data_IF_688253128811
#
_entry.id   IF_688253128811
#
_cell.length_a   1.000
_cell.length_b   1.000
_cell.length_c   1.000
_cell.angle_alpha   90.00
_cell.angle_beta   90.00
_cell.angle_gamma   90.00
#
_symmetry.space_group_name_H-M   'P 1'
#
loop_
_entity.id
_entity.type
_entity.pdbx_description
1 polymer ?
#
# COMPACT_ATOMS: atom_id res chain seq x y z
N UNK A 1 24.10 -27.01 0.44
CA UNK A 1 23.56 -26.32 1.80
C UNK A 1 23.96 -24.38 2.11
N UNK A 2 25.43 -25.12 2.09
CA UNK A 2 25.91 -23.58 2.40
C UNK A 2 25.49 -22.21 1.91
N UNK A 3 25.60 -22.51 0.51
CA UNK A 3 24.74 -21.07 -0.20
C UNK A 3 23.35 -20.71 0.38
N UNK A 4 22.40 -21.52 1.09
CA UNK A 4 20.99 -21.48 1.17
C UNK A 4 21.25 -20.95 2.72
N UNK A 5 22.04 -21.28 3.69
CA UNK A 5 21.88 -20.97 5.09
C UNK A 5 22.35 -19.36 5.01
N UNK A 6 23.20 -18.82 4.38
CA UNK A 6 24.03 -18.05 4.17
C UNK A 6 23.14 -16.54 3.64
N UNK A 7 22.27 -16.91 2.88
CA UNK A 7 21.19 -16.22 2.10
C UNK A 7 20.25 -16.23 3.18
N UNK A 8 19.23 -17.10 4.15
CA UNK A 8 18.94 -17.09 4.94
C UNK A 8 19.11 -16.31 5.88
N UNK A 9 20.43 -16.78 6.40
CA UNK A 9 21.14 -15.80 7.60
C UNK A 9 21.48 -14.33 7.46
N UNK A 10 21.46 -13.54 5.76
CA UNK A 10 21.10 -12.47 5.35
C UNK A 10 20.08 -11.97 4.98
N UNK A 11 19.05 -12.62 4.87
CA UNK A 11 17.51 -12.09 4.86
C UNK A 11 17.27 -11.74 6.43
N UNK A 12 17.70 -12.74 7.19
CA UNK A 12 17.18 -12.70 8.64
C UNK A 12 17.87 -11.69 9.68
N UNK A 13 19.32 -11.33 8.94
CA UNK A 13 19.77 -10.21 9.63
C UNK A 13 19.48 -8.93 9.45
N UNK A 14 19.40 -8.84 7.95
CA UNK A 14 18.06 -7.61 7.13
C UNK A 14 17.02 -7.64 8.46
N UNK A 15 15.96 -8.48 8.25
CA UNK A 15 14.64 -8.33 8.90
C UNK A 15 15.12 -7.34 10.49
N UNK A 16 16.33 -8.50 10.77
CA UNK A 16 16.34 -8.18 12.82
C UNK A 16 16.68 -6.58 12.66
N UNK A 17 17.66 -5.99 11.86
CA UNK A 17 18.28 -5.12 11.73
C UNK A 17 17.15 -3.84 11.47
N UNK A 18 16.40 -4.29 10.25
CA UNK A 18 15.12 -3.35 9.97
C UNK A 18 14.32 -3.00 11.31
N UNK A 19 13.77 -4.24 11.91
CA UNK A 19 13.05 -4.17 13.54
C UNK A 19 13.71 -3.73 14.51
N UNK A 20 15.08 -3.63 14.48
CA UNK A 20 15.68 -2.70 15.54
C UNK A 20 15.86 -1.44 15.25
N UNK A 21 16.11 -0.86 13.99
CA UNK A 21 15.82 0.55 13.68
C UNK A 21 14.36 1.34 13.81
N UNK A 22 13.77 0.34 13.30
CA UNK A 22 11.82 0.65 13.28
C UNK A 22 11.80 0.51 14.99
N UNK A 23 12.44 -0.16 15.51
CA UNK A 23 11.94 0.02 17.42
C UNK A 23 12.48 1.27 17.99
N UNK A 24 13.90 1.52 17.55
CA UNK A 24 14.66 2.63 17.88
C UNK A 24 13.68 3.83 17.31
N UNK A 25 13.34 4.14 15.30
CA UNK A 25 12.90 4.84 15.33
C UNK A 25 11.39 5.53 16.00
N UNK A 26 10.86 4.38 15.94
CA UNK A 26 9.65 4.73 16.97
C UNK A 26 9.88 5.32 18.19
N UNK A 27 10.95 5.20 18.60
CA UNK A 27 11.06 6.27 20.38
C UNK A 27 11.54 7.34 20.09
N UNK A 28 12.95 7.60 18.76
CA UNK A 28 13.42 8.78 18.69
C UNK A 28 12.85 9.72 18.22
N UNK A 29 11.87 9.24 16.71
CA UNK A 29 11.54 10.19 15.57
C UNK A 29 9.98 10.75 15.81
N UNK A 30 9.47 11.84 15.23
CA UNK A 30 8.03 12.17 15.42
C UNK A 30 7.39 11.13 14.23
N UNK A 31 6.00 11.21 15.20
CA UNK A 31 5.08 10.14 14.07
C UNK A 31 5.18 10.41 13.23
N UNK A 32 5.22 11.20 11.94
CA UNK A 32 5.05 12.04 10.94
C UNK A 32 6.46 11.50 9.95
N UNK A 33 7.59 11.96 10.36
CA UNK A 33 8.92 11.63 10.21
C UNK A 33 9.15 9.62 10.17
N UNK A 34 8.41 9.36 11.38
CA UNK A 34 8.68 7.80 10.96
C UNK A 34 7.45 7.33 10.12
N UNK A 35 6.17 7.57 10.29
CA UNK A 35 5.72 7.37 9.06
C UNK A 35 5.20 7.17 7.87
N UNK A 36 6.25 9.09 7.34
CA UNK A 36 6.33 8.71 5.56
C UNK A 36 7.87 8.47 5.37
N UNK A 37 8.60 8.22 6.63
CA UNK A 37 10.01 7.84 5.91
C UNK A 37 10.58 6.75 6.13
N UNK A 38 10.86 6.46 7.84
CA UNK A 38 11.68 5.21 7.99
C UNK A 38 10.95 4.15 7.67
N UNK A 39 9.25 3.91 7.72
CA UNK A 39 8.53 2.51 8.09
C UNK A 39 9.04 2.66 5.79
N UNK A 40 9.21 3.36 5.33
CA UNK A 40 8.82 2.78 3.70
C UNK A 40 10.59 2.56 3.41
N UNK A 41 11.45 3.13 3.85
CA UNK A 41 12.52 3.06 3.56
C UNK A 41 12.82 1.22 4.27
N UNK A 42 12.61 0.79 5.25
CA UNK A 42 13.34 -0.78 5.71
C UNK A 42 12.43 -1.07 5.05
N UNK A 43 10.87 -1.05 4.56
CA UNK A 43 10.47 -1.94 4.06
C UNK A 43 11.13 -2.04 2.47
N UNK A 44 11.54 -1.35 1.78
CA UNK A 44 12.08 -1.41 0.26
C UNK A 44 13.56 -2.47 0.70
N UNK A 45 14.24 -1.95 1.57
CA UNK A 45 15.65 -2.68 2.13
C UNK A 45 15.24 -4.56 2.15
N UNK A 46 14.16 -4.82 2.38
CA UNK A 46 14.27 -6.59 2.55
C UNK A 46 13.00 -6.74 1.27
N UNK A 47 13.17 -5.99 0.28
CA UNK A 47 12.20 -6.63 -0.80
C UNK A 47 13.34 -7.52 -1.88
N UNK A 48 14.63 -6.80 -2.28
CA UNK A 48 16.01 -7.05 -3.25
C UNK A 48 16.44 -8.44 -3.13
N UNK A 49 16.94 -8.40 -1.26
CA UNK A 49 17.42 -9.72 -0.83
C UNK A 49 17.37 -11.39 -1.42
N UNK A 50 16.02 -11.36 -2.36
CA UNK A 50 15.20 -12.55 -2.88
C UNK A 50 16.17 -12.96 -3.62
N UNK A 51 16.23 -11.89 -5.05
CA UNK A 51 16.23 -12.03 -5.97
C UNK A 51 17.40 -12.75 -6.78
N UNK A 52 18.62 -12.94 -5.32
CA UNK A 52 19.38 -13.39 -5.67
C UNK A 52 19.27 -15.51 -6.43
N UNK A 53 19.52 -15.01 -7.94
CA UNK A 53 19.02 -16.38 -8.51
C UNK A 53 19.78 -18.06 -8.19
N UNK A 54 19.20 -18.79 -8.41
CA UNK A 54 19.82 -20.23 -8.25
C UNK A 54 19.31 -21.01 -7.18
N UNK A 55 18.27 -20.67 -6.29
CA UNK A 55 17.85 -21.73 -5.65
C UNK A 55 16.28 -22.37 -6.69
N UNK A 56 16.16 -23.26 -6.43
CA UNK A 56 14.73 -23.96 -6.82
C UNK A 56 13.71 -22.71 -7.16
N UNK A 57 13.00 -23.06 -7.78
CA UNK A 57 11.58 -22.24 -8.01
C UNK A 57 10.49 -22.61 -6.74
N UNK A 58 10.31 -23.60 -6.27
CA UNK A 58 9.73 -23.73 -4.69
C UNK A 58 10.62 -22.99 -3.37
N UNK A 59 11.66 -22.83 -3.31
CA UNK A 59 12.77 -22.36 -2.71
C UNK A 59 12.45 -20.42 -2.35
N UNK A 60 12.75 -20.01 -3.74
CA UNK A 60 12.49 -18.55 -4.09
C UNK A 60 10.84 -18.58 -3.60
N UNK A 61 10.08 -19.49 -4.27
CA UNK A 61 8.54 -18.71 -4.11
C UNK A 61 7.78 -19.44 -2.33
N UNK A 62 8.79 -20.16 -1.35
CA UNK A 62 8.72 -20.24 -0.21
C UNK A 62 9.02 -19.01 1.00
N UNK A 63 10.45 -18.51 0.18
CA UNK A 63 10.75 -17.12 0.78
C UNK A 63 10.08 -16.07 0.44
N UNK A 64 9.28 -16.15 -0.93
CA UNK A 64 8.60 -15.02 -1.42
C UNK A 64 7.39 -14.38 -0.21
N UNK A 65 7.03 -15.65 -0.15
CA UNK A 65 5.67 -16.28 0.74
C UNK A 65 6.07 -15.49 2.24
N UNK A 66 7.26 -16.39 2.77
CA UNK A 66 7.69 -15.52 3.95
C UNK A 66 7.63 -14.37 4.46
N UNK A 67 8.56 -13.51 3.41
CA UNK A 67 8.84 -12.09 2.76
C UNK A 67 7.75 -11.52 3.33
N UNK A 68 6.90 -11.62 2.38
CA UNK A 68 5.40 -10.90 2.73
C UNK A 68 4.53 -11.37 3.67
N UNK A 69 4.81 -12.57 4.33
CA UNK A 69 4.18 -12.14 5.68
C UNK A 69 4.94 -11.78 6.95
N UNK A 70 5.82 -11.73 6.93
CA UNK A 70 6.71 -10.76 8.26
C UNK A 70 6.29 -9.15 7.74
N UNK A 71 6.41 -9.26 6.49
CA UNK A 71 5.44 -7.30 5.99
C UNK A 71 4.83 -7.21 6.16
N UNK A 72 3.71 -7.93 5.97
CA UNK A 72 2.30 -7.84 6.40
C UNK A 72 1.94 -7.44 7.73
N UNK A 73 2.60 -7.98 8.67
CA UNK A 73 2.54 -8.08 9.94
C UNK A 73 3.38 -7.26 10.88
N UNK A 74 4.75 -7.00 10.29
CA UNK A 74 5.65 -6.39 10.74
C UNK A 74 6.09 -4.42 10.14
N UNK A 75 5.39 -3.74 9.31
CA UNK A 75 5.94 -3.12 8.78
C UNK A 75 4.92 -2.22 8.55
N UNK A 76 3.77 -1.84 9.93
CA UNK A 76 3.11 -0.87 10.20
C UNK A 76 2.18 -0.18 9.09
N UNK A 77 1.83 -1.34 7.59
CA UNK A 77 1.26 -0.51 7.04
C UNK A 77 1.97 -0.01 5.68
N UNK A 78 3.32 0.15 6.11
CA UNK A 78 4.22 0.42 4.41
C UNK A 78 3.64 0.19 3.52
N UNK A 79 3.64 1.03 2.32
CA UNK A 79 3.60 0.55 1.01
C UNK A 79 4.17 -0.51 0.15
N UNK A 80 5.36 0.29 0.24
CA UNK A 80 6.32 0.19 -0.68
C UNK A 80 6.38 -0.64 -2.18
N UNK A 81 5.34 0.01 -2.49
CA UNK A 81 4.96 -0.05 -3.91
C UNK A 81 4.51 0.97 -4.56
N UNK A 82 5.24 1.83 -5.92
CA UNK A 82 4.08 2.92 -5.88
C UNK A 82 2.80 3.24 -6.23
N UNK A 83 2.41 1.87 -7.18
CA UNK A 83 1.13 1.76 -7.59
C UNK A 83 0.34 1.84 -6.54
N UNK A 84 0.33 0.74 -5.15
CA UNK A 84 0.05 0.99 -4.01
C UNK A 84 -0.20 2.41 -3.48
N UNK A 85 0.77 3.42 -2.86
CA UNK A 85 0.99 4.65 -3.00
C UNK A 85 -0.02 5.60 -3.64
N UNK A 86 0.05 5.32 -4.80
CA UNK A 86 -0.99 6.12 -5.62
C UNK A 86 -2.37 5.70 -5.43
N UNK A 87 -2.66 4.42 -4.99
CA UNK A 87 -4.03 3.77 -4.78
C UNK A 87 -4.33 4.44 -3.51
N UNK A 88 -3.73 4.79 -2.52
CA UNK A 88 -3.70 5.29 -1.39
C UNK A 88 -4.27 6.72 -1.40
N UNK A 89 -3.70 7.59 -2.59
CA UNK A 89 -3.56 8.93 -2.94
C UNK A 89 -4.93 8.84 -3.86
N UNK A 90 -5.82 7.99 -4.32
CA UNK A 90 -6.43 8.25 -5.78
C UNK A 90 -7.74 8.06 -4.53
N UNK A 91 -7.65 7.25 -3.36
CA UNK A 91 -8.92 7.18 -2.75
C UNK A 91 -8.49 7.86 -1.32
N UNK A 92 -8.24 9.17 -1.64
CA UNK A 92 -8.06 9.93 -0.53
C UNK A 92 -7.64 9.79 0.56
N UNK A 93 -6.67 8.35 0.85
CA UNK A 93 -6.54 8.20 2.35
C UNK A 93 -5.33 8.74 2.63
N UNK A 94 -3.96 9.05 1.86
CA UNK A 94 -3.07 9.93 1.53
C UNK A 94 -2.98 11.07 0.98
N UNK A 95 -2.56 11.87 1.48
CA UNK A 95 -2.28 13.55 0.96
C UNK A 95 -1.16 13.57 0.03
N UNK A 96 -1.10 14.65 -1.10
CA UNK A 96 -0.35 14.85 -1.92
C UNK A 96 1.11 14.94 -1.77
N UNK A 97 1.32 15.60 -0.76
CA UNK A 97 2.70 15.70 -0.25
C UNK A 97 3.06 14.33 0.82
N UNK A 98 2.21 13.89 1.40
CA UNK A 98 2.83 12.37 1.91
C UNK A 98 3.07 11.26 0.96
N UNK A 99 2.20 11.17 0.19
CA UNK A 99 2.66 10.47 -1.54
C UNK A 99 4.07 10.75 -1.89
N UNK A 100 4.39 11.64 -2.28
CA UNK A 100 5.18 12.47 -3.10
C UNK A 100 6.67 11.82 -1.76
N UNK A 101 6.44 12.36 -0.63
CA UNK A 101 7.33 11.91 0.59
C UNK A 101 7.49 10.10 0.17
N UNK A 102 6.25 9.58 0.21
CA UNK A 102 6.20 7.99 0.07
C UNK A 102 7.49 7.42 -1.26
N UNK A 103 7.15 8.00 -2.40
CA UNK A 103 7.14 8.03 -3.19
C UNK A 103 8.52 8.28 -3.52
N UNK A 104 9.76 9.08 -3.32
CA UNK A 104 10.59 9.69 -2.99
C UNK A 104 11.50 8.48 -2.39
N UNK A 105 11.05 8.36 -1.07
CA UNK A 105 11.49 6.79 0.05
C UNK A 105 11.73 5.34 -0.97
N UNK A 106 10.50 5.18 -1.66
CA UNK A 106 10.64 4.15 -2.05
C UNK A 106 11.51 3.57 -3.10
N UNK A 107 11.75 5.29 -3.71
CA UNK A 107 13.07 4.83 -4.22
C UNK A 107 14.40 4.81 -3.98
N UNK A 108 14.60 5.95 -3.21
CA UNK A 108 15.89 5.67 -1.95
C UNK A 108 16.42 4.41 -1.68
N UNK A 109 14.92 4.13 -1.16
CA UNK A 109 15.02 2.93 -0.46
C UNK A 109 15.39 1.59 -1.23
N UNK A 110 15.05 1.41 -2.61
CA UNK A 110 15.27 0.15 -3.23
C UNK A 110 16.73 0.37 -3.47
N UNK A 111 17.26 1.71 -4.25
CA UNK A 111 18.72 2.14 -4.63
C UNK A 111 19.60 1.66 -3.46
N UNK A 112 19.25 1.94 -2.36
CA UNK A 112 20.10 1.18 -0.83
C UNK A 112 20.09 0.06 -0.74
N UNK A 113 18.84 -0.19 -1.13
CA UNK A 113 18.96 -2.32 -1.18
C UNK A 113 19.29 -2.69 -1.81
N UNK A 114 20.02 -1.86 -3.33
CA UNK A 114 20.41 -3.00 -4.50
C UNK A 114 21.79 -2.40 -4.06
N UNK A 115 22.56 -1.21 -3.58
CA UNK A 115 23.62 -0.99 -3.30
C UNK A 115 24.18 -2.44 -1.58
N UNK A 116 23.05 -2.35 -0.95
CA UNK A 116 23.22 -3.17 -0.26
C UNK A 116 23.57 -4.50 -0.14
N UNK A 117 22.55 -4.94 -1.08
CA UNK A 117 22.58 -6.22 -1.79
C UNK A 117 23.81 -6.90 -2.86
N UNK A 118 24.42 -5.81 -3.82
CA UNK A 118 25.78 -6.01 -4.27
C UNK A 118 26.69 -5.98 -3.55
N UNK A 119 27.24 -5.26 -2.49
CA UNK A 119 27.93 -5.90 -1.53
C UNK A 119 27.83 -6.34 -1.00
N UNK A 120 26.91 -6.97 -0.30
CA UNK A 120 27.00 -8.16 0.55
C UNK A 120 27.47 -9.41 -1.03
N UNK A 121 26.81 -9.67 -1.49
CA UNK A 121 27.18 -10.25 -2.53
C UNK A 121 28.38 -10.22 -3.10
N UNK A 122 29.39 -9.43 -2.98
CA UNK A 122 30.40 -8.91 -3.49
C UNK A 122 31.54 -9.47 -2.20
N UNK A 123 30.92 -9.85 -1.08
CA UNK A 123 31.93 -10.99 -0.27
C UNK A 123 32.20 -11.96 -0.93
N UNK A 124 31.51 -12.54 -1.55
CA UNK A 124 31.72 -14.38 -2.27
C UNK A 124 31.84 -14.96 -0.76
N UNK A 125 31.05 -15.30 -0.39
CA UNK A 125 30.86 -15.84 0.99
C UNK A 125 30.65 -17.53 0.69
N UNK A 126 30.31 -17.76 -0.50
CA UNK A 126 30.31 -19.30 -0.70
C UNK A 126 30.69 -19.17 -2.57
N UNK A 127 31.26 -20.45 -3.32
CA UNK A 127 31.24 -20.68 -4.90
C UNK A 127 29.60 -20.27 -4.96
N UNK A 128 28.50 -20.22 -4.49
CA UNK A 128 27.27 -19.80 -4.91
C UNK A 128 26.59 -17.85 -5.03
N UNK A 129 27.50 -17.54 -3.93
CA UNK A 129 27.53 -16.09 -4.56
C UNK A 129 28.58 -15.64 -5.33
N UNK A 130 29.56 -16.03 -5.47
CA UNK A 130 30.41 -15.87 -6.63
C UNK A 130 29.46 -16.03 -7.98
N UNK A 131 29.26 -16.99 -8.48
CA UNK A 131 28.55 -17.75 -9.50
C UNK A 131 27.37 -16.31 -9.55
N UNK A 132 26.71 -16.04 -8.41
CA UNK A 132 25.92 -15.43 -9.02
C UNK A 132 26.10 -13.79 -8.89
N UNK A 133 27.39 -13.48 -8.39
CA UNK A 133 28.05 -11.95 -8.35
C UNK A 133 28.46 -11.83 -10.07
N UNK A 134 29.03 -12.96 -10.49
CA UNK A 134 29.57 -13.07 -12.32
C UNK A 134 28.40 -12.96 -12.82
N UNK A 135 27.43 -14.05 -12.53
CA UNK A 135 25.88 -13.65 -13.74
C UNK A 135 25.49 -12.35 -13.37
N UNK A 136 25.64 -11.43 -12.61
CA UNK A 136 24.93 -10.08 -12.39
C UNK A 136 25.21 -9.18 -13.28
N UNK A 137 26.86 -9.59 -13.44
CA UNK A 137 27.31 -8.81 -14.55
C UNK A 137 26.78 -8.87 -16.02
N UNK A 138 25.89 -9.62 -16.56
CA UNK A 138 25.62 -10.63 -17.69
C UNK A 138 23.88 -10.70 -17.79
N UNK A 139 23.56 -9.93 -16.94
CA UNK A 139 21.92 -10.00 -16.72
C UNK A 139 21.15 -9.93 -17.91
N UNK A 140 20.04 -10.87 -18.34
CA UNK A 140 19.40 -10.95 -19.41
C UNK A 140 17.61 -10.01 -19.05
N UNK A 141 17.04 -9.63 -20.10
CA UNK A 141 15.55 -8.92 -19.27
C UNK A 141 15.00 -10.23 -18.81
N UNK A 142 13.89 -9.99 -17.51
CA UNK A 142 12.73 -10.63 -17.36
C UNK A 142 11.74 -10.33 -18.22
N UNK A 143 11.40 -10.21 -19.15
CA UNK A 143 10.16 -9.87 -20.33
C UNK A 143 10.72 -11.43 -21.45
N UNK A 144 10.34 -12.59 -20.94
CA UNK A 144 10.23 -13.71 -21.81
C UNK A 144 9.14 -13.69 -22.44
N UNK A 145 8.70 -12.35 -22.92
CA UNK A 145 7.27 -12.69 -23.52
C UNK A 145 7.29 -11.71 -24.75
N UNK A 146 6.08 -11.65 -25.80
CA UNK A 146 6.03 -10.70 -26.36
C UNK A 146 5.62 -8.76 -25.85
N UNK A 147 5.85 -8.09 -26.26
CA UNK A 147 5.75 -6.91 -25.06
C UNK A 147 4.43 -6.69 -24.75
N UNK A 148 3.20 -6.78 -25.68
CA UNK A 148 1.95 -6.75 -25.13
C UNK A 148 1.13 -7.25 -24.53
N UNK A 149 1.98 -8.76 -24.41
CA UNK A 149 1.27 -10.05 -23.50
C UNK A 149 2.40 -9.90 -22.26
N UNK A 150 3.84 -9.23 -21.98
CA UNK A 150 3.64 -8.68 -20.67
C UNK A 150 2.92 -7.48 -20.08
N UNK A 151 2.74 -6.45 -20.72
CA UNK A 151 1.97 -5.99 -20.62
C UNK A 151 0.57 -6.19 -19.85
N UNK A 152 -0.17 -6.89 -20.52
CA UNK A 152 -1.30 -7.53 -19.87
C UNK A 152 -0.89 -8.36 -18.56
N UNK A 153 0.17 -9.14 -18.81
CA UNK A 153 0.56 -10.27 -17.35
C UNK A 153 1.15 -9.06 -16.12
N UNK A 154 1.64 -8.42 -16.43
CA UNK A 154 1.41 -7.33 -15.11
C UNK A 154 0.32 -6.40 -14.64
N UNK A 155 -0.15 -5.98 -15.82
CA UNK A 155 -1.45 -5.33 -15.81
C UNK A 155 -2.57 -6.37 -14.81
N UNK A 156 -2.56 -7.52 -15.22
CA UNK A 156 -3.41 -8.66 -14.43
C UNK A 156 -3.37 -8.97 -13.23
N UNK A 157 -1.62 -9.21 -13.45
CA UNK A 157 -1.41 -9.39 -11.74
C UNK A 157 -1.51 -7.72 -10.69
N UNK A 158 -1.31 -6.88 -11.28
CA UNK A 158 -1.58 -6.22 -10.23
C UNK A 158 -2.74 -5.35 -10.11
N UNK A 159 -3.79 -5.80 -11.31
CA UNK A 159 -4.95 -5.68 -10.98
C UNK A 159 -5.78 -6.54 -10.14
N UNK A 160 -5.36 -7.87 -9.94
CA UNK A 160 -5.63 -8.91 -8.54
C UNK A 160 -5.18 -8.36 -7.63
N UNK A 161 -3.75 -8.26 -7.67
CA UNK A 161 -3.52 -7.80 -5.99
C UNK A 161 -3.96 -6.46 -5.21
N UNK A 162 -4.35 -5.51 -6.20
CA UNK A 162 -4.74 -4.19 -5.36
C UNK A 162 -6.40 -4.42 -5.12
N UNK A 163 -6.84 -5.46 -5.94
CA UNK A 163 -8.50 -5.53 -5.59
C UNK A 163 -8.36 -6.63 -4.10
N UNK A 164 -8.15 -7.17 -4.17
CA UNK A 164 -7.50 -8.44 -2.89
C UNK A 164 -6.84 -7.03 -1.19
N UNK A 165 -6.22 -6.41 -1.87
CA UNK A 165 -5.61 -4.90 -0.62
C UNK A 165 -6.60 -4.16 -0.61
N UNK A 166 -7.50 -3.91 -1.61
CA UNK A 166 -8.53 -2.85 -0.77
C UNK A 166 -9.67 -3.42 -0.78
N UNK A 167 -10.05 -4.81 -1.09
CA UNK A 167 -11.19 -5.64 -0.33
C UNK A 167 -11.12 -6.14 1.05
N UNK A 168 -9.73 -6.56 1.45
CA UNK A 168 -8.78 -6.91 2.77
C UNK A 168 -8.29 -5.83 3.65
N UNK A 169 -8.48 -4.73 3.43
CA UNK A 169 -7.79 -2.92 3.58
C UNK A 169 -8.41 -3.00 5.50
N UNK A 170 -9.76 -3.07 5.52
CA UNK A 170 -10.20 -2.76 7.12
C UNK A 170 -10.11 -3.93 7.98
N UNK A 171 -9.11 -5.43 7.13
CA UNK A 171 -9.48 -6.84 7.88
C UNK A 171 -8.01 -6.01 8.83
N UNK A 172 -8.12 -7.29 9.73
CA UNK A 172 -6.91 -7.78 11.00
C UNK A 172 -5.67 -8.09 10.15
N UNK A 173 -4.57 -6.73 10.41
CA UNK A 173 -3.68 -7.49 10.02
C UNK A 173 -2.81 -8.99 10.45
N UNK A 174 -3.18 -9.56 10.85
CA UNK A 174 -3.52 -11.37 10.78
C UNK A 174 -3.99 -12.23 9.86
N UNK A 175 -4.94 -11.10 9.40
CA UNK A 175 -5.85 -12.01 8.40
C UNK A 175 -5.60 -11.46 7.21
N UNK A 176 -5.35 -10.57 7.35
CA UNK A 176 -4.92 -9.56 6.05
C UNK A 176 -3.38 -9.97 4.90
N UNK A 177 -2.69 -10.01 6.02
CA UNK A 177 -1.23 -10.59 5.98
C UNK A 177 -1.09 -11.61 4.97
N UNK A 178 -1.69 -13.24 5.51
CA UNK A 178 -1.38 -14.38 4.96
C UNK A 178 -2.20 -14.02 3.50
N UNK A 179 -3.14 -13.67 3.48
CA UNK A 179 -3.87 -13.42 2.25
C UNK A 179 -3.26 -12.85 1.51
N UNK A 180 -2.98 -11.65 1.50
CA UNK A 180 -1.94 -10.88 0.89
C UNK A 180 -0.37 -11.62 0.48
N UNK A 181 0.06 -12.15 1.40
CA UNK A 181 1.28 -13.47 0.79
C UNK A 181 0.56 -14.42 0.04
N UNK A 182 -0.33 -15.21 0.13
CA UNK A 182 -0.78 -15.77 -0.78
C UNK A 182 -0.96 -15.78 -1.89
N UNK A 183 -1.65 -14.45 -2.75
CA UNK A 183 -2.20 -13.90 -3.55
C UNK A 183 -0.80 -13.64 -4.37
N UNK A 184 0.23 -12.75 -3.77
CA UNK A 184 1.46 -12.51 -4.38
C UNK A 184 2.21 -13.69 -5.00
N UNK A 185 1.92 -14.30 -3.81
CA UNK A 185 2.74 -15.59 -4.32
C UNK A 185 2.42 -16.83 -5.43
N UNK A 186 0.69 -16.27 -5.45
CA UNK A 186 0.15 -17.08 -6.28
C UNK A 186 0.30 -16.25 -7.79
N UNK A 187 0.35 -15.04 -7.69
CA UNK A 187 0.62 -14.37 -8.90
C UNK A 187 2.13 -14.26 -9.56
N UNK A 188 2.76 -14.77 -8.31
CA UNK A 188 4.57 -14.68 -8.77
C UNK A 188 4.55 -16.18 -9.52
N UNK A 189 4.19 -17.19 -8.93
CA UNK A 189 3.90 -18.39 -9.15
C UNK A 189 3.79 -18.50 -11.32
N UNK A 190 2.62 -18.47 -11.37
CA UNK A 190 1.95 -17.92 -12.71
C UNK A 190 2.21 -17.06 -13.58
N UNK A 191 2.96 -16.12 -13.10
CA UNK A 191 3.54 -14.89 -14.01
C UNK A 191 4.94 -14.50 -13.53
N UNK A 192 5.80 -15.35 -13.33
CA UNK A 192 6.78 -15.31 -12.87
C UNK A 192 7.68 -15.60 -14.21
N UNK A 193 7.36 -16.96 -14.83
CA UNK A 193 7.95 -17.52 -16.11
C UNK A 193 7.73 -16.26 -17.39
N UNK A 194 6.80 -15.51 -17.31
CA UNK A 194 6.73 -14.57 -18.70
C UNK A 194 7.16 -12.99 -18.30
N UNK A 195 7.17 -12.43 -17.11
CA UNK A 195 7.71 -10.97 -16.73
C UNK A 195 8.26 -11.20 -15.16
N UNK A 196 8.87 -12.19 -14.89
CA UNK A 196 9.17 -12.15 -13.19
C UNK A 196 8.25 -11.47 -12.20
N UNK A 197 7.19 -10.67 -12.80
CA UNK A 197 5.89 -10.91 -11.68
C UNK A 197 6.07 -9.96 -10.96
N UNK A 198 6.52 -8.84 -11.22
CA UNK A 198 6.70 -7.74 -10.23
C UNK A 198 5.70 -7.17 -9.41
N UNK A 199 5.00 -6.51 -10.68
CA UNK A 199 3.52 -5.68 -10.32
C UNK A 199 3.84 -4.39 -9.35
N UNK A 200 5.21 -3.86 -9.45
CA UNK A 200 5.82 -2.88 -8.46
C UNK A 200 6.45 -2.22 -9.54
N UNK A 201 6.53 -1.18 -9.67
CA UNK A 201 7.20 -0.24 -10.68
C UNK A 201 8.81 0.04 -10.27
N UNK A 202 9.00 0.58 -9.06
CA UNK A 202 9.97 0.27 -8.33
C UNK A 202 10.75 -0.74 -7.97
N UNK A 203 10.14 -1.87 -7.76
CA UNK A 203 11.37 -3.17 -8.14
C UNK A 203 11.53 -3.40 -9.25
N UNK A 204 10.72 -3.61 -10.07
CA UNK A 204 11.55 -3.84 -11.46
C UNK A 204 11.70 -2.97 -12.08
N UNK A 205 12.13 -1.45 -11.60
CA UNK A 205 13.21 -0.56 -12.30
C UNK A 205 14.30 -1.12 -11.99
N UNK A 206 14.68 -1.63 -10.48
CA UNK A 206 15.75 -1.64 -9.91
C UNK A 206 16.02 -3.22 -10.36
N UNK A 207 15.72 -3.98 -10.58
CA UNK A 207 15.86 -5.26 -10.67
C UNK A 207 16.31 -5.82 -12.35
N UNK A 208 15.45 -4.88 -13.27
CA UNK A 208 15.31 -5.57 -14.81
C UNK A 208 15.94 -4.11 -15.51
N UNK A 209 15.58 -2.86 -15.40
CA UNK A 209 16.02 -2.03 -16.19
C UNK A 209 17.69 -1.45 -16.66
N UNK A 210 18.83 -2.00 -15.87
CA UNK A 210 19.73 -2.66 -15.90
C UNK A 210 20.32 -3.56 -17.24
N UNK A 211 19.56 -4.46 -17.17
CA UNK A 211 19.76 -5.84 -17.67
C UNK A 211 19.55 -5.62 -19.28
N UNK A 212 20.45 -6.52 -19.98
CA UNK A 212 20.41 -6.47 -21.46
C UNK A 212 19.14 -6.81 -22.14
N UNK A 213 18.43 -6.75 -23.43
CA UNK A 213 17.53 -7.59 -24.10
C UNK A 213 16.52 -7.10 -24.49
N UNK A 214 15.72 -5.86 -23.45
CA UNK A 214 14.50 -4.95 -24.08
C UNK A 214 15.21 -3.72 -23.50
N UNK A 215 14.90 -2.62 -24.60
CA UNK A 215 15.24 -1.14 -24.27
C UNK A 215 14.28 -0.43 -23.09
N UNK A 216 14.91 0.93 -22.69
CA UNK A 216 14.23 1.58 -21.76
C UNK A 216 12.48 1.69 -21.74
N UNK A 217 11.94 2.27 -22.59
CA UNK A 217 10.32 2.49 -23.02
C UNK A 217 9.76 0.93 -23.32
N UNK A 218 9.98 -0.11 -23.44
CA UNK A 218 9.08 -1.33 -23.04
C UNK A 218 9.75 -1.66 -21.63
N UNK A 219 10.37 -1.70 -21.03
CA UNK A 219 10.31 -2.04 -19.52
C UNK A 219 9.40 -0.91 -18.97
N UNK A 220 8.98 0.29 -19.26
CA UNK A 220 8.34 1.13 -18.33
C UNK A 220 6.83 0.73 -18.94
N UNK A 221 7.04 -0.02 -20.29
CA UNK A 221 5.53 -0.10 -20.80
C UNK A 221 4.86 -1.44 -19.90
N UNK A 222 5.61 -2.11 -19.83
CA UNK A 222 5.70 -3.40 -19.28
C UNK A 222 5.17 -3.08 -17.23
N UNK A 223 6.37 -2.62 -16.84
CA UNK A 223 6.41 -2.72 -15.72
C UNK A 223 6.13 -1.36 -14.88
N UNK A 224 5.40 0.23 -16.07
CA UNK A 224 5.01 0.97 -14.98
C UNK A 224 3.62 1.05 -15.73
N UNK A 225 3.12 0.89 -17.09
CA UNK A 225 1.82 1.43 -17.75
C UNK A 225 1.41 0.14 -17.13
N UNK A 226 1.60 -1.34 -17.32
CA UNK A 226 0.86 -2.43 -17.43
C UNK A 226 0.70 -2.57 -15.32
N UNK A 227 1.38 -2.30 -14.69
CA UNK A 227 0.89 -2.31 -12.98
C UNK A 227 -0.13 -0.66 -12.92
N UNK A 228 -0.32 0.38 -13.22
CA UNK A 228 -0.94 1.40 -13.24
C UNK A 228 -2.42 0.82 -13.72
N UNK A 229 -2.34 0.16 -15.01
CA UNK A 229 -3.88 0.24 -15.82
C UNK A 229 -4.36 -1.18 -14.95
N UNK A 230 -3.70 -2.15 -14.68
CA UNK A 230 -4.21 -2.90 -13.74
C UNK A 230 -4.87 -2.12 -12.32
N UNK A 231 -4.00 -1.57 -11.26
CA UNK A 231 -4.45 -0.79 -10.09
C UNK A 231 -5.72 0.33 -10.56
N UNK A 232 -5.66 0.68 -11.60
CA UNK A 232 -6.77 1.72 -12.00
C UNK A 232 -8.12 1.11 -12.06
N UNK A 233 -7.79 -0.09 -12.85
CA UNK A 233 -8.88 -1.16 -13.46
C UNK A 233 -9.84 -1.44 -11.85
N UNK A 234 -8.42 -1.96 -11.25
CA UNK A 234 -8.79 -2.91 -9.11
C UNK A 234 -9.69 -1.52 -8.93
N UNK A 235 -9.19 -0.39 -8.87
CA UNK A 235 -10.15 1.06 -7.98
C UNK A 235 -11.77 1.17 -8.55
N UNK A 236 -11.37 1.26 -10.23
CA UNK A 236 -12.70 1.12 -10.51
C UNK A 236 -13.82 0.34 -10.32
N UNK A 237 -13.29 -1.20 -10.46
CA UNK A 237 -14.26 -2.10 -10.12
C UNK A 237 -14.53 -2.10 -8.59
N UNK A 238 -13.83 -1.78 -7.90
CA UNK A 238 -14.38 -1.65 -6.06
C UNK A 238 -14.84 -1.01 -5.60
N UNK A 239 -14.60 0.80 -5.75
CA UNK A 239 -15.63 1.84 -5.75
C UNK A 239 -16.46 2.21 -6.01
N UNK A 240 -16.40 1.78 -7.88
CA UNK A 240 -17.69 2.28 -9.03
C UNK A 240 -16.92 3.88 -9.22
N UNK A 241 -16.35 4.60 -8.56
CA UNK A 241 -15.88 6.04 -8.45
C UNK A 241 -14.25 6.25 -8.62
N UNK A 242 -13.43 7.15 -8.74
CA UNK A 242 -12.06 7.42 -8.22
C UNK A 242 -12.67 8.84 -7.47
N UNK A 243 -12.23 8.94 -6.28
CA UNK A 243 -12.98 10.48 -5.67
C UNK A 243 -11.79 11.24 -6.50
N UNK A 244 -11.16 11.23 -6.61
CA UNK A 244 -10.34 12.39 -7.13
C UNK A 244 -10.10 12.68 -8.17
N UNK A 245 -10.72 11.97 -8.89
CA UNK A 245 -10.66 12.06 -10.43
C UNK A 245 -12.31 12.21 -11.42
N UNK A 246 -13.03 11.63 -10.43
CA UNK A 246 -14.71 12.00 -10.87
C UNK A 246 -15.26 11.73 -9.79
N UNK A 247 -16.20 12.93 -9.82
CA UNK A 247 -17.39 12.96 -8.64
C UNK A 247 -18.74 12.33 -8.79
N UNK A 248 -19.13 11.38 -9.80
CA UNK A 248 -19.93 10.97 -10.53
C UNK A 248 -19.74 9.30 -10.58
N UNK A 249 -20.29 8.06 -9.86
CA UNK A 249 -20.13 6.95 -10.45
C UNK A 249 -20.05 6.59 -11.58
N UNK A 250 -19.01 5.92 -12.48
CA UNK A 250 -19.17 5.75 -13.66
C UNK A 250 -19.84 4.58 -14.09
N UNK A 251 -19.79 2.92 -12.86
CA UNK A 251 -21.00 2.08 -13.42
C UNK A 251 -22.07 2.24 -12.91
N UNK A 252 -22.39 3.23 -11.93
CA UNK A 252 -23.56 3.20 -11.39
C UNK A 252 -24.02 4.65 -11.66
N UNK A 253 -24.71 5.16 -12.42
CA UNK A 253 -25.53 6.64 -12.76
C UNK A 253 -26.58 6.23 -11.48
N UNK A 254 -27.32 6.96 -10.54
CA UNK A 254 -28.28 6.86 -10.03
C UNK A 254 -29.12 7.53 -11.36
N UNK A 255 -29.92 6.97 -11.59
CA UNK A 255 -31.18 7.28 -12.30
C UNK A 255 -32.67 8.10 -11.46
N UNK A 256 -31.87 9.52 -11.51
CA UNK A 256 -32.75 10.06 -10.55
C UNK A 256 -34.11 10.22 -11.23
N UNK A 257 -34.77 9.67 -10.25
CA UNK A 257 -36.27 9.10 -10.05
C UNK A 257 -37.41 10.79 -9.72
N UNK A 258 -36.48 11.46 -9.26
CA UNK A 258 -37.10 12.41 -8.54
C UNK A 258 -36.43 13.99 -9.21
N UNK A 259 -37.42 14.34 -10.27
CA UNK A 259 -37.71 15.55 -10.77
C UNK A 259 -38.28 16.79 -10.40
N UNK A 260 -37.13 17.52 -9.49
CA UNK A 260 -37.72 17.92 -8.53
C UNK A 260 -38.71 19.26 -9.35
N UNK A 261 -39.51 19.76 -8.62
CA UNK A 261 -40.59 20.82 -9.76
C UNK A 261 -40.30 21.93 -9.73
N UNK A 262 -40.04 22.87 -11.02
CA UNK A 262 -39.17 23.78 -10.78
C UNK A 262 -40.43 24.69 -10.32
N UNK A 263 -39.99 25.27 -8.82
CA UNK A 263 -40.62 26.00 -7.48
C UNK A 263 -40.50 27.10 -8.79
N UNK A 264 -41.42 28.25 -8.86
CA UNK A 264 -41.53 29.81 -9.76
C UNK A 264 -41.06 30.58 -8.17
N UNK A 265 -40.14 31.23 -9.05
CA UNK A 265 -39.38 32.85 -7.78
C UNK A 265 -40.50 33.57 -8.18
N UNK A 266 -40.99 34.04 -7.21
CA UNK A 266 -42.00 35.27 -6.84
C UNK A 266 -40.94 36.19 -6.13
N UNK A 267 -41.33 37.61 -6.91
CA UNK A 267 -39.98 38.62 -6.58
C UNK A 267 -40.77 39.63 -5.34
N UNK A 268 -39.98 39.77 -4.26
CA UNK A 268 -39.12 41.00 -3.49
C UNK A 268 -40.44 41.14 -2.96
N UNK A 269 -39.61 41.24 -1.50
CA UNK A 269 -40.06 42.27 -0.70
C UNK A 269 -38.37 42.55 0.30
N UNK A 270 -38.11 44.25 0.12
CA UNK A 270 -36.55 44.79 1.09
C UNK A 270 -37.05 45.33 2.06
N UNK A 271 -35.81 45.65 2.95
CA UNK A 271 -36.48 46.38 4.17
C UNK A 271 -36.02 46.06 5.58
N UNK A 272 -35.55 46.22 6.19
CA UNK A 272 -34.41 47.17 7.09
C UNK A 272 -33.69 46.54 8.09
N UNK A 273 -32.42 46.25 8.25
CA UNK A 273 -31.89 47.61 9.16
C UNK A 273 -31.13 46.73 10.28
N UNK A 274 -29.90 47.08 10.76
CA UNK A 274 -29.14 47.16 12.23
C UNK A 274 -28.47 45.82 12.74
N UNK A 275 -26.84 46.05 13.01
CA UNK A 275 -25.50 45.96 13.86
C UNK A 275 -26.55 44.72 14.91
N UNK A 276 -25.51 43.71 15.09
CA UNK A 276 -24.21 43.68 16.12
C UNK A 276 -23.29 42.90 16.14
N UNK A 277 -22.31 43.36 16.95
CA UNK A 277 -20.74 42.54 16.66
C UNK A 277 -21.05 41.49 17.83
N UNK A 278 -19.93 40.23 17.36
CA UNK A 278 -19.78 38.92 18.09
C UNK A 278 -18.64 38.22 17.84
N UNK A 279 -17.61 39.43 17.90
CA UNK A 279 -16.42 38.31 17.60
C UNK A 279 -16.05 37.50 19.06
N UNK A 280 -15.98 35.97 18.98
CA UNK A 280 -15.46 34.87 19.64
C UNK A 280 -14.51 34.00 19.21
N UNK A 281 -13.20 34.46 19.60
CA UNK A 281 -11.96 33.71 19.05
C UNK A 281 -12.52 32.35 19.73
N UNK A 282 -11.90 31.25 19.80
CA UNK A 282 -11.49 29.89 20.05
C UNK A 282 -10.02 29.57 19.85
N UNK A 283 -9.49 30.14 21.18
CA UNK A 283 -7.55 28.98 20.92
C UNK A 283 -7.84 27.99 21.34
N UNK A 284 -7.37 27.23 20.53
CA UNK A 284 -6.72 25.78 21.46
C UNK A 284 -5.94 25.65 22.29
N UNK A 285 -6.10 25.12 23.35
CA UNK A 285 -5.35 24.09 24.17
C UNK A 285 -4.75 22.81 23.74
N UNK A 286 -3.22 22.13 23.98
CA UNK A 286 -2.75 21.38 23.63
C UNK A 286 -3.27 19.90 24.19
N UNK A 287 -3.89 18.70 23.51
CA UNK A 287 -4.32 17.80 24.19
C UNK A 287 -3.42 16.83 23.28
N UNK A 288 -2.84 15.76 24.03
CA UNK A 288 -2.33 14.72 23.47
C UNK A 288 -3.20 13.90 22.99
N UNK A 289 -2.63 13.45 21.15
CA UNK A 289 -3.06 12.65 19.69
C UNK A 289 -2.40 11.29 20.24
N UNK A 290 -3.76 10.23 20.31
CA UNK A 290 -3.78 8.80 20.20
C UNK A 290 -3.75 8.55 19.39
N UNK A 291 -2.77 8.17 18.28
CA UNK A 291 -3.26 7.50 16.91
C UNK A 291 -3.94 6.68 17.23
N UNK A 292 -5.09 6.46 17.21
CA UNK A 292 -6.60 5.44 17.01
C UNK A 292 -6.69 5.32 15.76
N UNK A 293 -6.59 3.58 14.77
CA UNK A 293 -7.03 3.95 13.49
C UNK A 293 -8.82 3.72 13.56
N UNK A 294 -9.00 4.52 13.16
CA UNK A 294 -10.40 4.52 12.51
C UNK A 294 -10.51 5.89 11.46
N UNK A 295 -11.04 6.15 10.32
CA UNK A 295 -11.87 7.07 9.39
C UNK A 295 -13.11 6.89 9.96
N UNK A 296 -13.16 7.90 10.99
CA UNK A 296 -15.06 8.24 11.42
C UNK A 296 -14.64 9.40 10.68
N UNK A 297 -15.91 9.50 9.12
CA UNK A 297 -16.63 10.41 8.71
C UNK A 297 -16.79 11.82 9.95
N UNK A 298 -16.37 13.26 9.98
CA UNK A 298 -17.06 13.94 10.13
C UNK A 298 -18.41 14.10 9.67
N UNK A 299 -19.07 13.77 10.82
CA UNK A 299 -20.53 14.35 10.57
C UNK A 299 -20.92 15.16 11.62
N UNK A 300 -21.01 15.85 11.59
CA UNK A 300 -21.48 16.84 12.76
C UNK A 300 -22.73 16.77 13.53
N UNK A 301 -22.82 15.91 14.24
CA UNK A 301 -23.71 15.62 15.23
C UNK A 301 -23.67 16.70 16.19
N UNK A 302 -24.53 17.62 15.82
CA UNK A 302 -25.22 18.74 17.57
C UNK A 302 -25.47 17.77 18.36
N UNK A 303 -24.97 18.14 19.57
CA UNK A 303 -25.05 17.53 20.88
C UNK A 303 -27.08 18.02 21.30
N UNK A 304 -27.68 17.29 20.97
CA UNK A 304 -28.99 17.58 22.15
C UNK A 304 -29.16 17.54 23.49
N UNK A 305 -28.78 18.52 23.99
CA UNK A 305 -29.14 18.48 25.86
C UNK A 305 -30.20 18.11 26.32
N UNK A 306 -30.13 17.74 27.84
CA UNK A 306 -30.23 17.08 28.62
C UNK A 306 -32.16 17.54 28.88
N UNK A 307 -33.20 16.28 28.83
CA UNK A 307 -34.21 16.52 29.22
C UNK A 307 -34.18 15.79 30.61
N UNK A 308 -34.15 16.27 31.62
CA UNK A 308 -34.75 15.77 33.00
C UNK A 308 -36.28 15.12 33.17
N UNK A 309 -35.91 14.19 33.95
CA UNK A 309 -37.74 14.03 33.97
C UNK A 309 -37.52 12.26 34.89
N UNK A 310 -38.22 12.39 35.58
CA UNK A 310 -38.08 11.46 37.03
C UNK A 310 -39.15 10.24 37.14
N UNK A 311 -38.25 9.12 37.57
CA UNK A 311 -39.77 8.05 38.65
C UNK A 311 -40.16 7.00 38.12
N UNK A 312 -40.04 5.82 38.72
CA UNK A 312 -40.85 4.15 39.08
C UNK A 312 -40.21 3.17 38.08
N UNK A 313 -40.46 1.98 38.52
CA UNK A 313 -40.48 1.63 39.43
C UNK A 313 -40.50 -0.02 39.78
N UNK A 314 -39.72 -0.60 40.55
CA UNK A 314 -39.40 -2.21 40.48
C UNK A 314 -39.75 -3.39 39.42
N UNK A 315 -39.49 -4.04 40.03
CA UNK A 315 -39.82 -5.90 39.68
C UNK A 315 -38.22 -6.68 38.70
N UNK A 316 -37.43 -7.18 39.21
CA UNK A 316 -37.82 -8.85 39.64
C UNK A 316 -37.54 -9.54 38.33
N UNK A 317 -36.39 -10.37 38.08
CA UNK A 317 -36.14 -12.30 37.75
C UNK A 317 -35.97 -12.13 36.39
N UNK A 318 -34.85 -12.90 36.43
CA UNK A 318 -34.52 -14.05 36.08
C UNK A 318 -34.08 -13.77 34.22
N UNK A 319 -33.17 -15.39 34.68
CA UNK A 319 -33.30 -16.32 33.04
C UNK A 319 -32.39 -16.05 31.49
N UNK A 320 -30.99 -16.22 31.72
CA UNK A 320 -30.62 -17.22 30.74
C UNK A 320 -31.39 -18.31 30.39
N UNK A 321 -31.40 -19.17 28.90
CA UNK A 321 -29.74 -19.62 27.90
C UNK A 321 -30.10 -19.34 26.71
N UNK A 322 -28.64 -19.93 25.93
CA UNK A 322 -28.22 -20.31 24.88
C UNK A 322 -29.09 -20.57 23.45
N UNK A 323 -28.81 -20.07 22.78
CA UNK A 323 -28.73 -21.29 21.11
C UNK A 323 -26.96 -20.70 20.42
#
# INVERSE_FOLDING_TARGET
>A
MAGLNVSIAFFLSVVAICQVVRQVSKRLLPLGVYCGLVRELLRMLMDIGLWGGGFGPDVILTLHFILYLIHGVSFDGASANPSVSLQEFLVMDSSFVATAVKLLVQFVGMEAAGILTTHYWSWELTDFHLIQNLMALDCNSSIHTSLYHGIFVEGVCSFFFHLVALKFQRSDPLYRAPILAVTVTTLAYTAGPFTGAFFNPTLASMVTFHCSGNILQEYVQVYWLGPLTGMLTALLLYQGTIPRLFQQNLLYSPKSKYRTPKGKAVPWLKQTGDNEEGQRSCEPRPGLMKCERTPSRCSLFLPSGPSQGQTTGAGTEDAWPAL
#
